data_IF_160912439671
#
_entry.id   IF_160912439671
#
_cell.length_a   1.000
_cell.length_b   1.000
_cell.length_c   1.000
_cell.angle_alpha   90.00
_cell.angle_beta   90.00
_cell.angle_gamma   90.00
#
_symmetry.space_group_name_H-M   'P 1'
#
loop_
_entity.id
_entity.type
_entity.pdbx_description
1 polymer ?
#
# COMPACT_ATOMS: atom_id res chain seq x y z
N UNK A 1 -19.27 4.79 -16.89
CA UNK A 1 -20.44 5.12 -16.06
C UNK A 1 -21.59 6.09 -16.80
N UNK A 2 -22.41 5.41 -17.24
CA UNK A 2 -24.14 6.61 -17.43
C UNK A 2 -24.78 6.99 -16.61
N UNK A 3 -25.30 7.93 -16.22
CA UNK A 3 -26.36 8.34 -15.47
C UNK A 3 -27.58 8.36 -16.24
N UNK A 4 -28.48 8.17 -15.71
CA UNK A 4 -30.11 8.70 -16.81
C UNK A 4 -30.71 8.81 -15.46
N UNK A 5 -31.22 9.97 -15.40
CA UNK A 5 -32.26 10.42 -14.74
C UNK A 5 -34.00 11.35 -15.41
N UNK A 6 -34.80 10.56 -14.65
CA UNK A 6 -36.36 10.98 -15.23
C UNK A 6 -36.29 12.17 -13.99
N UNK A 7 -35.94 13.35 -13.14
CA UNK A 7 -35.96 13.64 -12.02
C UNK A 7 -36.56 13.25 -11.02
N UNK A 8 -36.81 11.79 -10.70
CA UNK A 8 -37.50 11.53 -9.50
C UNK A 8 -36.52 10.54 -9.53
N UNK A 9 -35.96 9.15 -10.31
CA UNK A 9 -35.53 8.37 -10.13
C UNK A 9 -33.64 8.59 -11.30
N UNK A 10 -33.08 8.17 -10.58
CA UNK A 10 -31.73 8.25 -10.71
C UNK A 10 -31.22 6.47 -11.17
N UNK A 11 -30.73 6.30 -12.34
CA UNK A 11 -29.85 4.75 -12.75
C UNK A 11 -28.70 5.25 -12.91
N UNK A 12 -28.06 4.18 -12.66
CA UNK A 12 -26.33 4.30 -12.83
C UNK A 12 -26.27 2.60 -13.80
N UNK A 13 -25.45 3.00 -15.06
CA UNK A 13 -25.56 2.22 -16.57
C UNK A 13 -24.51 1.36 -16.44
N UNK A 14 -24.02 0.60 -16.55
CA UNK A 14 -22.73 0.02 -17.37
C UNK A 14 -22.58 0.30 -18.21
N UNK A 15 -21.17 0.57 -18.99
CA UNK A 15 -21.45 0.97 -20.32
C UNK A 15 -20.66 -0.25 -20.84
N UNK A 16 -20.34 -0.89 -20.60
CA UNK A 16 -19.76 -2.46 -21.19
C UNK A 16 -20.69 -3.30 -21.46
N UNK A 17 -22.03 -3.48 -20.65
CA UNK A 17 -22.96 -4.41 -20.90
C UNK A 17 -25.05 -3.48 -21.02
N UNK A 18 -24.11 -2.27 -21.06
CA UNK A 18 -25.72 -1.33 -21.07
C UNK A 18 -26.51 -1.86 -20.48
N UNK A 19 -26.39 -2.62 -19.37
CA UNK A 19 -27.73 -3.02 -18.05
C UNK A 19 -27.21 -1.60 -16.81
N UNK A 20 -28.57 -1.64 -15.63
CA UNK A 20 -28.47 -1.06 -15.36
C UNK A 20 -27.63 -1.79 -13.56
N UNK A 21 -26.87 -1.08 -13.26
CA UNK A 21 -25.85 -1.45 -12.10
C UNK A 21 -26.59 -1.57 -10.97
N UNK A 22 -26.39 -2.90 -10.58
CA UNK A 22 -27.26 -3.36 -9.31
C UNK A 22 -26.31 -3.36 -8.22
N UNK A 23 -27.18 -2.91 -7.12
CA UNK A 23 -26.87 -2.96 -5.73
C UNK A 23 -26.43 -4.24 -5.23
N UNK A 24 -25.82 -4.60 -3.77
CA UNK A 24 -25.46 -6.16 -3.05
C UNK A 24 -26.68 -6.65 -3.02
N UNK A 25 -28.06 -6.20 -2.97
CA UNK A 25 -29.36 -7.14 -2.56
C UNK A 25 -29.59 -7.52 -3.83
N UNK A 26 -28.99 -7.13 -5.23
CA UNK A 26 -29.45 -7.45 -6.85
C UNK A 26 -30.65 -6.96 -7.40
N UNK A 27 -30.96 -5.11 -6.69
CA UNK A 27 -31.72 -4.43 -7.07
C UNK A 27 -30.99 -3.31 -8.14
N UNK A 28 -31.97 -2.48 -9.11
CA UNK A 28 -30.94 -1.27 -9.44
C UNK A 28 -30.15 -0.04 -8.89
N UNK A 29 -29.58 -0.15 -8.59
CA UNK A 29 -28.91 1.22 -7.84
C UNK A 29 -29.50 2.47 -8.66
N UNK A 30 -30.11 3.20 -7.06
CA UNK A 30 -31.02 4.60 -7.52
C UNK A 30 -30.78 5.56 -6.77
N UNK A 31 -29.22 5.88 -6.35
CA UNK A 31 -28.85 6.70 -5.42
C UNK A 31 -28.45 7.72 -6.57
N UNK A 32 -28.77 8.85 -6.08
CA UNK A 32 -28.89 10.24 -6.35
C UNK A 32 -27.50 10.63 -6.45
N UNK A 33 -26.59 11.35 -7.60
CA UNK A 33 -25.99 11.87 -7.81
C UNK A 33 -26.04 13.52 -7.30
N UNK A 34 -25.04 13.84 -6.54
CA UNK A 34 -24.83 14.90 -6.27
C UNK A 34 -23.58 15.26 -6.69
N UNK A 35 -23.33 16.72 -7.44
CA UNK A 35 -21.43 16.85 -7.55
C UNK A 35 -21.09 17.26 -6.73
N UNK A 36 -19.73 17.13 -6.51
CA UNK A 36 -18.62 17.59 -5.55
C UNK A 36 -19.33 17.06 -4.11
N UNK A 37 -19.87 16.16 -4.06
CA UNK A 37 -20.29 14.96 -2.98
C UNK A 37 -18.86 13.99 -2.76
N UNK A 38 -18.28 14.06 -1.23
CA UNK A 38 -17.73 12.49 -1.75
C UNK A 38 -18.52 11.40 -1.33
N UNK A 39 -19.65 11.66 -1.18
CA UNK A 39 -20.79 10.13 -1.19
C UNK A 39 -20.84 10.18 -2.92
N UNK A 40 -21.12 10.70 -3.63
CA UNK A 40 -20.98 10.51 -4.88
C UNK A 40 -19.72 10.20 -5.64
N UNK A 41 -18.28 10.60 -5.38
CA UNK A 41 -17.12 10.33 -5.20
C UNK A 41 -17.03 8.65 -5.05
N UNK A 42 -17.14 8.45 -3.66
CA UNK A 42 -16.89 7.39 -3.18
C UNK A 42 -17.51 6.27 -3.55
N UNK A 43 -18.81 6.33 -4.22
CA UNK A 43 -20.00 5.61 -4.77
C UNK A 43 -19.38 5.65 -6.31
N UNK A 44 -18.83 6.62 -7.18
CA UNK A 44 -18.17 6.09 -8.73
C UNK A 44 -17.13 5.07 -8.42
N UNK A 45 -16.15 5.20 -7.45
CA UNK A 45 -15.11 4.59 -7.40
C UNK A 45 -15.41 3.17 -6.83
N UNK A 46 -16.47 2.73 -6.10
CA UNK A 46 -17.06 1.61 -6.11
C UNK A 46 -17.33 1.14 -7.19
N UNK A 47 -18.27 1.60 -8.04
CA UNK A 47 -19.08 0.89 -9.09
C UNK A 47 -17.55 0.73 -10.02
N UNK A 48 -16.77 1.86 -10.67
CA UNK A 48 -15.57 1.71 -11.73
C UNK A 48 -14.96 0.56 -11.01
N UNK A 49 -14.97 0.08 -9.92
CA UNK A 49 -13.89 -1.10 -9.17
C UNK A 49 -14.27 -2.71 -9.25
N UNK A 50 -15.95 -2.11 -9.55
CA UNK A 50 -16.87 -3.33 -9.15
C UNK A 50 -17.40 -4.39 -10.73
N UNK A 51 -17.92 -2.96 -11.36
CA UNK A 51 -18.68 -3.36 -13.02
C UNK A 51 -17.17 -3.98 -13.89
N UNK A 52 -17.80 -4.96 -14.84
CA UNK A 52 -17.02 -5.37 -16.00
C UNK A 52 -18.44 -6.01 -17.18
N UNK A 53 -17.69 -6.49 -17.92
CA UNK A 53 -18.10 -7.02 -18.92
C UNK A 53 -19.00 -8.30 -18.79
N UNK A 54 -18.77 -8.79 -17.65
CA UNK A 54 -19.21 -9.98 -16.83
C UNK A 54 -20.18 -9.72 -15.57
N UNK A 55 -19.77 -8.62 -15.18
CA UNK A 55 -20.72 -8.25 -13.67
C UNK A 55 -21.04 -6.79 -13.88
N UNK A 56 -22.91 -6.57 -13.80
CA UNK A 56 -23.30 -5.50 -13.25
C UNK A 56 -23.38 -5.53 -11.30
N UNK A 57 -23.18 -6.06 -11.26
CA UNK A 57 -23.07 -6.22 -9.44
C UNK A 57 -22.51 -5.32 -8.86
N UNK A 58 -22.45 -4.17 -7.94
CA UNK A 58 -21.78 -3.67 -6.66
C UNK A 58 -21.40 -4.86 -6.09
N UNK A 59 -19.74 -5.08 -6.16
CA UNK A 59 -19.10 -6.03 -5.25
C UNK A 59 -18.86 -5.40 -3.43
N UNK A 60 -19.26 -6.23 -2.40
CA UNK A 60 -19.33 -5.73 -1.47
C UNK A 60 -17.33 -5.54 -1.39
N UNK A 61 -17.09 -4.92 -0.72
CA UNK A 61 -14.94 -5.06 -0.29
C UNK A 61 -15.41 -5.80 0.75
N UNK A 62 -14.73 -6.91 0.29
CA UNK A 62 -14.57 -8.27 1.06
C UNK A 62 -13.13 -7.35 1.55
N UNK A 63 -13.37 -7.47 3.38
CA UNK A 63 -11.81 -7.45 3.80
C UNK A 63 -11.84 -8.64 3.84
N UNK A 64 -10.21 -8.06 2.97
CA UNK A 64 -9.41 -9.64 2.67
C UNK A 64 -8.58 -9.67 3.82
N UNK A 65 -8.34 -10.88 4.78
CA UNK A 65 -7.76 -11.10 5.23
C UNK A 65 -6.28 -11.30 5.31
N UNK A 66 -5.24 -10.07 5.51
CA UNK A 66 -3.58 -9.88 5.26
C UNK A 66 -2.87 -11.31 5.86
N UNK A 67 -3.23 -11.75 6.56
CA UNK A 67 -2.43 -13.14 7.43
C UNK A 67 -1.73 -13.99 6.46
N UNK A 68 -2.91 -14.42 5.77
CA UNK A 68 -2.53 -15.75 4.91
C UNK A 68 -1.04 -15.29 4.09
N UNK A 69 -1.44 -14.07 3.05
CA UNK A 69 -0.62 -13.73 2.30
C UNK A 69 0.83 -13.59 3.11
N UNK A 70 0.55 -12.80 4.24
CA UNK A 70 1.58 -12.24 5.40
C UNK A 70 3.13 -13.73 5.47
N UNK A 71 1.96 -14.65 6.16
CA UNK A 71 2.81 -15.57 6.72
C UNK A 71 2.91 -16.56 5.51
N UNK A 72 2.85 -16.87 4.34
CA UNK A 72 3.20 -17.54 3.32
C UNK A 72 4.56 -16.72 2.40
N UNK A 73 4.07 -15.65 2.54
CA UNK A 73 5.65 -14.47 1.96
C UNK A 73 6.58 -14.75 2.95
N UNK A 74 6.61 -14.93 4.25
CA UNK A 74 7.19 -14.68 5.40
C UNK A 74 7.94 -16.30 5.29
N UNK A 75 7.16 -17.24 5.14
CA UNK A 75 7.93 -18.79 5.15
C UNK A 75 8.94 -18.76 3.54
N UNK A 76 8.19 -17.96 2.53
CA UNK A 76 8.98 -18.04 1.33
C UNK A 76 10.50 -17.68 1.36
N UNK A 77 10.63 -16.44 1.99
CA UNK A 77 11.63 -15.38 2.39
C UNK A 77 12.57 -15.80 3.42
N UNK A 78 11.51 -16.63 4.56
CA UNK A 78 12.89 -17.65 5.41
C UNK A 78 13.45 -18.35 5.17
N UNK A 79 13.15 -19.21 4.62
CA UNK A 79 13.21 -20.58 3.62
C UNK A 79 14.15 -20.34 2.90
N UNK A 80 14.91 -19.06 2.84
CA UNK A 80 16.30 -18.33 1.76
C UNK A 80 17.42 -18.66 2.90
N UNK A 81 18.53 -19.26 2.70
CA UNK A 81 19.46 -19.75 2.87
C UNK A 81 20.39 -18.09 3.49
N UNK A 82 20.58 -17.90 5.03
CA UNK A 82 20.99 -16.97 5.43
C UNK A 82 20.06 -15.76 5.49
N UNK A 83 18.99 -16.29 5.80
CA UNK A 83 18.10 -15.35 6.08
C UNK A 83 18.22 -14.75 7.55
N UNK A 84 17.68 -13.46 7.65
CA UNK A 84 17.64 -12.98 8.91
C UNK A 84 16.09 -12.00 8.97
N UNK A 85 15.57 -12.06 10.45
CA UNK A 85 14.14 -11.33 10.45
C UNK A 85 14.24 -10.22 10.01
N UNK A 86 15.41 -9.09 9.73
CA UNK A 86 15.43 -7.45 9.14
C UNK A 86 14.86 -7.61 7.54
N UNK A 87 15.94 -8.54 6.88
CA UNK A 87 16.05 -8.61 5.13
C UNK A 87 15.14 -9.34 5.13
N UNK A 88 14.20 -10.42 5.66
CA UNK A 88 12.81 -11.12 5.07
C UNK A 88 11.64 -9.13 5.41
N UNK A 89 11.77 -8.82 6.11
CA UNK A 89 11.38 -8.04 6.49
C UNK A 89 11.53 -6.79 5.18
N UNK A 90 12.54 -6.28 5.17
CA UNK A 90 12.67 -5.24 4.04
C UNK A 90 12.82 -5.72 2.75
N UNK A 91 12.54 -6.67 2.65
CA UNK A 91 12.46 -7.59 0.81
C UNK A 91 11.08 -7.67 0.95
N UNK A 92 10.21 -8.02 2.03
CA UNK A 92 8.88 -7.92 1.66
C UNK A 92 8.05 -6.60 1.94
N UNK A 93 8.72 -5.59 2.37
CA UNK A 93 8.40 -4.09 2.51
C UNK A 93 8.71 -3.84 0.99
N UNK A 94 9.73 -4.22 0.19
CA UNK A 94 9.90 -3.68 -1.29
C UNK A 94 9.18 -4.13 -1.97
N UNK A 95 8.51 -5.55 -2.04
CA UNK A 95 8.13 -6.46 -2.87
C UNK A 95 6.50 -6.19 -2.96
N UNK A 96 5.99 -5.73 -1.41
CA UNK A 96 4.81 -5.19 -1.63
C UNK A 96 4.62 -3.30 -1.86
N UNK A 97 5.52 -2.71 -1.79
CA UNK A 97 5.45 -1.33 -2.28
C UNK A 97 5.47 -1.82 -3.79
N UNK A 98 6.31 -2.23 -4.26
CA UNK A 98 6.18 -2.68 -5.93
C UNK A 98 4.97 -2.70 -6.43
N UNK A 99 4.43 -4.14 -6.05
CA UNK A 99 2.93 -4.44 -6.22
C UNK A 99 1.94 -2.95 -5.93
N UNK A 100 1.90 -2.53 -4.82
CA UNK A 100 1.32 -1.52 -4.63
C UNK A 100 1.03 -0.43 -5.42
N UNK A 101 2.34 0.04 -5.70
CA UNK A 101 2.83 0.98 -6.69
C UNK A 101 2.28 1.39 -8.00
N UNK A 102 2.64 -0.12 -8.53
CA UNK A 102 1.78 -0.84 -9.79
C UNK A 102 0.60 -0.94 -9.99
N UNK A 103 -0.33 -1.36 -8.70
CA UNK A 103 -1.85 -1.38 -8.96
C UNK A 103 -2.34 -0.17 -8.63
N UNK A 104 -2.47 1.01 -8.17
CA UNK A 104 -1.98 2.13 -7.83
C UNK A 104 -1.84 2.98 -9.47
N UNK A 105 -1.09 2.61 -10.46
CA UNK A 105 -0.69 3.52 -11.73
C UNK A 105 0.32 4.12 -11.09
N UNK A 106 0.80 4.29 -10.70
CA UNK A 106 2.11 5.24 -9.87
C UNK A 106 3.26 4.86 -10.71
N UNK A 107 3.11 3.42 -11.02
CA UNK A 107 4.45 2.91 -11.56
C UNK A 107 3.67 2.20 -13.37
N UNK A 108 4.61 2.67 -14.39
CA UNK A 108 3.96 2.19 -15.81
C UNK A 108 4.35 2.14 -16.77
N UNK A 109 4.14 1.05 -17.61
CA UNK A 109 4.88 0.54 -19.22
C UNK A 109 5.70 -0.38 -18.34
N UNK A 110 6.93 -0.38 -18.98
CA UNK A 110 7.69 -1.43 -18.36
C UNK A 110 8.21 -1.88 -16.64
N UNK A 111 7.83 -1.11 -16.06
CA UNK A 111 7.74 -0.94 -14.78
C UNK A 111 6.99 -1.51 -13.49
N UNK A 112 5.63 -1.71 -14.42
CA UNK A 112 4.38 -2.55 -13.71
C UNK A 112 4.43 -3.79 -12.86
N UNK A 113 4.50 -3.71 -12.15
CA UNK A 113 4.20 -5.59 -11.96
C UNK A 113 3.44 -6.97 -12.53
N UNK A 114 2.66 -6.54 -12.98
CA UNK A 114 2.37 -7.23 -14.22
C UNK A 114 2.94 -7.48 -15.11
N UNK A 115 3.35 -6.34 -15.68
CA UNK A 115 5.08 -6.46 -17.01
C UNK A 115 5.95 -7.07 -16.84
N UNK A 116 6.30 -7.11 -15.37
CA UNK A 116 7.53 -8.01 -14.81
C UNK A 116 6.71 -9.50 -14.60
N UNK A 117 5.89 -9.53 -14.59
CA UNK A 117 5.17 -11.04 -13.98
C UNK A 117 5.03 -11.79 -15.17
N UNK A 118 4.31 -10.90 -16.34
CA UNK A 118 4.50 -11.41 -18.14
C UNK A 118 5.24 -12.21 -18.60
N UNK A 119 6.64 -11.72 -17.99
CA UNK A 119 8.14 -12.00 -18.94
C UNK A 119 8.45 -13.38 -18.23
N UNK A 120 7.96 -13.85 -17.41
CA UNK A 120 8.03 -15.64 -16.85
C UNK A 120 7.68 -16.23 -17.96
N UNK A 121 6.87 -16.05 -19.11
CA UNK A 121 6.46 -16.83 -20.30
C UNK A 121 7.43 -16.97 -21.29
N UNK A 122 8.36 -16.00 -21.29
CA UNK A 122 9.59 -15.84 -22.46
C UNK A 122 11.00 -15.93 -21.59
N UNK A 123 10.84 -15.99 -20.84
CA UNK A 123 12.24 -15.52 -19.70
C UNK A 123 12.69 -16.26 -18.70
N UNK A 124 13.96 -16.44 -18.36
CA UNK A 124 14.07 -17.48 -17.41
C UNK A 124 13.95 -16.69 -15.70
N UNK A 125 13.99 -17.25 -14.76
CA UNK A 125 13.62 -16.94 -14.13
C UNK A 125 14.45 -15.84 -13.15
N UNK A 126 15.73 -16.15 -13.57
CA UNK A 126 17.55 -15.18 -13.13
C UNK A 126 17.03 -14.01 -14.15
N UNK A 127 16.73 -13.86 -15.44
CA UNK A 127 16.49 -13.13 -16.19
C UNK A 127 15.56 -11.84 -15.68
N UNK A 128 14.03 -12.63 -15.88
CA UNK A 128 13.15 -11.46 -14.80
C UNK A 128 13.79 -10.78 -13.41
N UNK A 129 14.73 -11.52 -12.82
CA UNK A 129 15.03 -10.81 -11.06
C UNK A 129 16.19 -10.27 -12.02
N UNK A 130 17.03 -10.10 -12.94
CA UNK A 130 17.93 -9.02 -13.34
C UNK A 130 17.14 -7.80 -13.96
N UNK A 131 16.30 -8.00 -14.64
CA UNK A 131 15.46 -7.07 -15.01
C UNK A 131 14.49 -6.14 -13.76
N UNK A 132 14.26 -6.77 -13.00
CA UNK A 132 13.51 -6.41 -11.67
C UNK A 132 15.13 -5.22 -11.04
N UNK A 133 16.01 -6.10 -10.50
CA UNK A 133 17.25 -5.48 -10.36
C UNK A 133 17.90 -4.51 -10.61
N UNK A 134 18.15 -4.06 -12.71
CA UNK A 134 18.48 -3.11 -13.33
C UNK A 134 17.72 -2.12 -13.42
N UNK A 135 16.27 -2.51 -13.34
CA UNK A 135 15.49 -1.44 -14.01
C UNK A 135 14.20 -1.13 -13.47
N UNK A 136 13.31 -1.97 -12.83
CA UNK A 136 12.24 -2.02 -11.63
C UNK A 136 12.13 -0.91 -10.29
N UNK A 137 13.31 -1.80 -10.07
CA UNK A 137 14.26 -1.55 -8.37
C UNK A 137 14.64 0.32 -8.75
N UNK A 138 15.18 0.11 -9.49
CA UNK A 138 16.23 1.82 -9.82
C UNK A 138 15.09 3.08 -9.64
N UNK A 139 13.59 2.15 -11.04
CA UNK A 139 12.65 3.49 -10.79
C UNK A 139 12.19 3.75 -9.65
N UNK A 140 11.84 2.78 -8.69
CA UNK A 140 11.27 3.19 -7.53
C UNK A 140 12.01 3.73 -6.49
N UNK A 141 13.41 3.60 -6.53
CA UNK A 141 14.41 4.11 -5.54
C UNK A 141 14.00 5.78 -6.16
N UNK A 142 14.19 6.41 -7.29
CA UNK A 142 13.90 7.87 -7.94
C UNK A 142 12.73 8.02 -6.99
N UNK A 143 11.39 7.37 -7.04
CA UNK A 143 9.72 7.94 -6.51
C UNK A 143 10.52 8.49 -4.80
N UNK A 144 11.98 7.29 -4.19
CA UNK A 144 11.94 7.24 -3.00
C UNK A 144 13.55 7.73 -2.95
N UNK A 145 14.00 8.45 -2.73
CA UNK A 145 15.34 8.80 -2.43
C UNK A 145 16.18 8.61 -1.54
N UNK A 146 17.32 8.12 -0.93
CA UNK A 146 17.38 7.88 0.02
C UNK A 146 17.64 9.60 1.01
N UNK A 147 16.87 9.11 2.22
CA UNK A 147 17.19 10.58 3.02
C UNK A 147 18.77 10.84 3.12
N UNK A 148 18.70 11.94 2.90
CA UNK A 148 20.12 12.82 3.07
C UNK A 148 20.73 13.16 5.12
N UNK A 149 19.45 13.29 5.33
CA UNK A 149 19.73 13.49 6.89
C UNK A 149 20.50 11.80 7.44
N UNK A 150 19.29 10.82 7.57
CA UNK A 150 19.35 9.54 8.44
C UNK A 150 19.97 8.67 7.72
N UNK A 151 20.37 8.62 6.28
CA UNK A 151 20.71 7.59 5.30
C UNK A 151 19.56 6.30 5.07
N UNK A 152 18.57 6.41 5.52
CA UNK A 152 18.13 5.80 5.28
C UNK A 152 16.74 5.27 4.03
N UNK A 153 16.49 3.89 3.96
CA UNK A 153 15.70 3.85 2.47
C UNK A 153 14.44 2.94 3.20
N UNK A 154 13.71 3.08 2.30
CA UNK A 154 12.41 2.29 2.37
C UNK A 154 12.63 1.20 1.20
N UNK A 155 13.18 0.71 0.22
CA UNK A 155 14.01 0.10 -0.64
C UNK A 155 15.14 -0.23 -0.15
N UNK A 156 15.37 -1.15 0.64
CA UNK A 156 16.34 -1.80 1.36
C UNK A 156 16.49 -3.29 1.56
N UNK A 157 15.74 -4.24 0.53
CA UNK A 157 15.50 -5.57 0.08
C UNK A 157 16.72 -5.94 0.22
N UNK A 158 17.40 -6.99 0.61
CA UNK A 158 19.04 -7.52 0.22
C UNK A 158 18.88 -9.24 -0.44
N UNK A 159 17.50 -9.68 -0.04
CA UNK A 159 17.48 -11.19 -0.15
C UNK A 159 18.04 -11.03 -1.93
N UNK A 160 17.08 -10.62 -2.99
CA UNK A 160 17.07 -10.93 -4.03
C UNK A 160 17.96 -9.96 -4.70
N UNK A 161 17.88 -8.43 -4.37
CA UNK A 161 19.26 -7.56 -5.10
C UNK A 161 20.26 -7.05 -4.10
N UNK A 162 21.33 -7.20 -4.21
CA UNK A 162 22.84 -6.95 -3.22
C UNK A 162 22.19 -5.46 -3.29
N UNK A 163 23.45 -4.93 -2.12
CA UNK A 163 23.75 -3.53 -1.82
C UNK A 163 23.57 -2.58 -3.04
N UNK A 164 24.78 -2.88 -4.85
CA UNK A 164 24.55 -2.60 -5.82
C UNK A 164 24.27 -2.63 -6.63
N UNK A 165 22.69 -3.05 -6.35
CA UNK A 165 21.81 -2.98 -7.20
C UNK A 165 21.90 -4.28 -8.19
N UNK A 166 22.80 -5.76 -7.69
CA UNK A 166 22.18 -6.82 -8.64
C UNK A 166 21.86 -7.89 -8.08
N UNK A 167 21.59 -8.67 -8.91
CA UNK A 167 19.96 -9.64 -8.42
C UNK A 167 21.21 -10.75 -7.94
N UNK A 168 20.55 -11.43 -7.12
CA UNK A 168 21.61 -12.32 -6.13
C UNK A 168 21.44 -13.96 -6.60
N UNK A 169 22.29 -14.38 -6.93
CA UNK A 169 22.32 -15.90 -7.84
C UNK A 169 21.65 -16.94 -6.79
N UNK A 170 20.69 -17.89 -7.62
CA UNK A 170 20.16 -18.61 -6.43
C UNK A 170 18.85 -18.47 -5.91
N UNK A 171 18.07 -17.14 -5.57
CA UNK A 171 17.20 -17.10 -5.39
C UNK A 171 15.63 -16.86 -6.31
N UNK A 172 16.41 -16.68 -7.47
CA UNK A 172 14.97 -16.23 -8.55
C UNK A 172 13.85 -16.90 -8.70
N UNK A 173 13.93 -18.08 -8.25
CA UNK A 173 12.69 -19.04 -8.22
C UNK A 173 11.98 -18.89 -6.60
N UNK A 174 12.42 -18.11 -5.95
CA UNK A 174 11.89 -17.62 -4.60
C UNK A 174 11.23 -16.01 -4.95
N UNK A 175 11.83 -15.44 -5.56
CA UNK A 175 11.60 -14.22 -6.31
C UNK A 175 9.98 -14.11 -6.99
N UNK A 176 9.60 -15.46 -8.16
CA UNK A 176 9.02 -15.63 -9.05
C UNK A 176 7.79 -15.93 -8.15
N UNK A 177 7.98 -17.12 -6.60
CA UNK A 177 7.16 -17.38 -6.30
C UNK A 177 6.04 -16.54 -5.32
N UNK A 178 6.95 -15.57 -4.58
CA UNK A 178 5.97 -14.88 -4.11
C UNK A 178 5.84 -13.49 -4.66
N UNK A 179 6.29 -13.10 -6.13
CA UNK A 179 5.51 -12.78 -7.28
C UNK A 179 4.15 -12.93 -7.51
N UNK A 180 3.76 -14.30 -7.46
CA UNK A 180 2.86 -15.29 -7.95
C UNK A 180 1.97 -15.29 -6.68
N UNK A 181 2.67 -15.34 -5.52
CA UNK A 181 1.33 -14.91 -4.12
C UNK A 181 0.69 -13.72 -4.46
N UNK A 182 1.64 -12.87 -4.58
CA UNK A 182 0.79 -11.31 -4.91
C UNK A 182 0.16 -11.30 -5.74
N UNK A 183 0.68 -11.91 -6.54
CA UNK A 183 -0.36 -11.97 -8.49
C UNK A 183 -1.60 -12.81 -8.17
N UNK A 184 -1.63 -13.96 -7.00
CA UNK A 184 -3.30 -14.56 -6.51
C UNK A 184 -3.79 -13.97 -5.83
N UNK A 185 -3.30 -12.95 -4.80
CA UNK A 185 -3.98 -12.35 -4.28
C UNK A 185 -4.86 -11.45 -4.52
N UNK A 186 -4.49 -10.71 -5.92
CA UNK A 186 -5.26 -9.61 -6.49
C UNK A 186 -4.67 -8.22 -6.19
N UNK A 187 -5.64 -7.09 -6.11
CA UNK A 187 -5.18 -5.94 -6.26
C UNK A 187 -4.81 -5.64 -5.21
N UNK A 188 -3.85 -4.92 -4.60
CA UNK A 188 -3.62 -3.83 -3.10
C UNK A 188 -4.21 -2.45 -3.38
N UNK A 189 -4.68 -1.91 -4.24
CA UNK A 189 -5.17 -0.81 -4.24
C UNK A 189 -6.33 -0.74 -3.48
N UNK A 190 -7.23 -1.71 -3.29
CA UNK A 190 -8.87 -1.67 -2.65
C UNK A 190 -8.71 -2.60 -1.33
N UNK A 191 -7.04 -2.05 -0.64
CA UNK A 191 -6.77 -2.43 0.96
C UNK A 191 -7.50 -1.56 1.44
N UNK A 192 -7.84 -1.88 2.75
CA UNK A 192 -8.10 -0.81 3.48
C UNK A 192 -6.88 -0.49 4.50
N UNK A 193 -7.02 0.92 5.51
CA UNK A 193 -6.08 1.27 5.94
C UNK A 193 -5.76 -0.02 7.36
N UNK A 194 -7.06 -0.85 7.88
CA UNK A 194 -6.71 -1.30 8.88
C UNK A 194 -6.13 -2.68 8.07
N UNK A 195 -6.28 -3.25 6.68
CA UNK A 195 -5.22 -4.49 6.32
C UNK A 195 -4.26 -4.34 5.95
N UNK A 196 -3.74 -2.99 5.76
CA UNK A 196 -2.18 -2.54 5.61
C UNK A 196 -1.69 -2.27 6.95
N UNK A 197 -2.02 -2.38 8.24
CA UNK A 197 -1.58 -1.91 9.53
C UNK A 197 -1.64 -3.58 9.63
N UNK A 198 -2.21 -4.14 9.75
CA UNK A 198 -2.55 -5.69 10.16
C UNK A 198 -1.46 -6.34 9.61
N UNK A 199 -0.62 -6.38 7.97
CA UNK A 199 0.30 -6.82 7.48
C UNK A 199 1.52 -6.58 8.14
N UNK A 200 1.62 -5.40 7.73
CA UNK A 200 2.93 -4.62 8.50
C UNK A 200 2.98 -5.41 9.88
N UNK A 201 2.07 -5.31 10.83
CA UNK A 201 2.42 -5.72 12.31
C UNK A 201 2.27 -7.32 12.23
N UNK A 202 1.45 -8.10 11.90
CA UNK A 202 2.18 -9.49 11.51
C UNK A 202 2.79 -9.69 11.19
N UNK A 203 3.84 -9.04 10.54
CA UNK A 203 4.96 -9.38 9.77
C UNK A 203 6.04 -9.33 10.63
N UNK A 204 6.50 -8.03 11.32
CA UNK A 204 7.16 -7.33 12.52
C UNK A 204 7.07 -8.57 13.75
N UNK A 205 5.67 -8.79 13.79
CA UNK A 205 5.43 -9.97 14.73
C UNK A 205 6.21 -10.92 14.58
N UNK A 206 5.83 -11.95 13.03
CA UNK A 206 6.72 -12.85 12.91
C UNK A 206 8.38 -13.06 12.96
N UNK A 207 8.66 -11.05 12.67
CA UNK A 207 10.64 -11.20 12.69
C UNK A 207 11.24 -11.06 13.96
N UNK A 208 10.14 -10.64 14.86
CA UNK A 208 10.77 -10.19 16.48
C UNK A 208 10.36 -11.35 17.65
N UNK A 209 9.77 -12.35 16.85
CA UNK A 209 9.54 -13.32 18.14
C UNK A 209 10.93 -14.16 17.68
N UNK A 210 11.17 -13.94 19.18
CA UNK A 210 11.67 -14.62 20.31
C UNK A 210 12.77 -14.38 21.09
N UNK A 211 13.64 -12.83 20.92
CA UNK A 211 14.53 -13.06 21.77
C UNK A 211 14.42 -11.27 21.93
N UNK A 212 13.82 -10.33 22.85
CA UNK A 212 14.68 -9.08 23.42
C UNK A 212 13.57 -8.15 22.98
N UNK A 213 12.69 -7.99 21.87
CA UNK A 213 11.89 -6.75 21.66
C UNK A 213 10.95 -6.58 22.92
N UNK A 214 10.82 -5.77 24.18
CA UNK A 214 9.90 -5.27 24.29
C UNK A 214 9.16 -3.99 23.76
N UNK A 215 8.91 -3.78 22.40
CA UNK A 215 8.33 -3.28 21.71
C UNK A 215 6.60 -3.64 21.82
N UNK A 216 5.64 -2.71 22.17
CA UNK A 216 4.49 -3.23 22.28
C UNK A 216 3.54 -1.96 21.11
N UNK A 217 3.09 -2.39 20.22
CA UNK A 217 2.28 -1.90 19.52
C UNK A 217 0.99 -1.68 19.77
N UNK A 218 0.77 -0.02 20.09
CA UNK A 218 -0.48 0.50 20.65
C UNK A 218 -1.80 0.16 19.96
N UNK A 219 -2.35 -0.81 20.62
CA UNK A 219 -4.04 -1.30 19.75
C UNK A 219 -4.76 -0.15 18.63
N UNK A 220 -5.42 -0.72 17.63
CA UNK A 220 -5.64 0.64 17.02
C UNK A 220 -6.59 1.18 17.89
N UNK A 221 -7.95 0.57 18.26
CA UNK A 221 -8.94 1.15 18.61
C UNK A 221 -8.20 2.06 20.05
N UNK A 222 -7.16 2.51 20.76
CA UNK A 222 -6.54 3.23 21.80
C UNK A 222 -6.12 3.99 20.59
N UNK A 223 -5.37 4.14 19.92
CA UNK A 223 -4.89 5.59 18.80
C UNK A 223 -5.86 6.01 18.33
N UNK A 224 -6.75 5.10 18.27
CA UNK A 224 -8.08 5.78 17.49
C UNK A 224 -8.99 6.92 18.34
N UNK A 225 -9.23 6.69 19.85
CA UNK A 225 -9.67 7.11 20.78
C UNK A 225 -9.13 8.36 21.13
N UNK A 226 -7.90 7.82 21.16
CA UNK A 226 -6.72 9.37 21.56
C UNK A 226 -6.83 10.57 20.39
N UNK A 227 -6.85 9.90 19.28
CA UNK A 227 -6.97 10.51 18.11
C UNK A 227 -8.04 11.68 18.06
N UNK A 228 -9.20 11.05 18.20
CA UNK A 228 -10.41 11.74 18.21
C UNK A 228 -10.81 12.61 19.34
N UNK A 229 -9.95 12.30 20.43
CA UNK A 229 -10.28 13.09 21.57
C UNK A 229 -9.18 14.82 21.34
N UNK A 230 -8.12 14.37 20.86
CA UNK A 230 -6.87 15.60 20.10
C UNK A 230 -7.48 16.47 19.33
N UNK A 231 -9.14 16.23 18.52
CA UNK A 231 -9.60 16.99 17.59
C UNK A 231 -8.62 17.55 17.08
N UNK A 232 -7.38 16.86 16.57
CA UNK A 232 -6.99 17.73 14.99
C UNK A 232 -7.29 18.33 13.72
N UNK A 233 -6.54 19.42 13.66
CA UNK A 233 -7.44 20.39 12.81
C UNK A 233 -6.10 21.01 11.28
N UNK A 234 -6.73 21.65 10.60
CA UNK A 234 -5.26 22.33 9.67
C UNK A 234 -4.89 23.51 10.48
N UNK A 235 -3.52 23.36 9.92
CA UNK A 235 -2.62 24.35 10.67
C UNK A 235 -2.10 23.34 12.11
N UNK A 236 -2.56 22.88 12.44
CA UNK A 236 -1.55 21.78 13.72
C UNK A 236 -0.46 21.03 13.35
N UNK A 237 0.61 21.20 14.41
CA UNK A 237 1.42 20.61 14.51
C UNK A 237 1.40 19.08 15.04
N UNK A 238 1.71 18.27 14.95
CA UNK A 238 1.53 16.76 15.49
C UNK A 238 2.90 16.55 16.03
N UNK A 239 3.62 16.01 17.16
CA UNK A 239 4.38 15.83 17.38
C UNK A 239 4.16 14.55 18.23
N UNK A 240 5.18 12.98 17.60
CA UNK A 240 5.45 11.92 18.47
C UNK A 240 6.83 11.62 18.91
N UNK A 241 6.95 11.60 20.01
CA UNK A 241 8.58 11.58 20.46
C UNK A 241 9.21 10.55 20.28
N UNK A 242 8.09 9.33 20.42
CA UNK A 242 8.20 8.17 20.56
C UNK A 242 7.29 6.92 19.34
N UNK A 243 7.57 7.73 18.09
CA UNK A 243 6.02 7.20 17.02
C UNK A 243 6.28 5.83 16.64
N UNK A 244 7.21 4.92 16.54
CA UNK A 244 7.09 3.56 16.44
C UNK A 244 6.96 3.46 14.99
N UNK A 245 5.67 2.97 14.56
CA UNK A 245 5.51 2.56 13.36
C UNK A 245 4.68 4.02 12.95
N UNK A 246 4.36 5.03 13.75
CA UNK A 246 3.97 6.57 13.25
C UNK A 246 2.62 6.56 13.31
N UNK A 247 1.76 5.23 14.27
CA UNK A 247 0.21 4.96 14.27
C UNK A 247 -0.56 6.36 14.34
N UNK A 248 0.22 7.14 15.36
CA UNK A 248 -0.17 8.62 16.00
C UNK A 248 -0.08 9.73 15.25
N UNK A 249 1.10 9.35 14.14
CA UNK A 249 0.75 10.34 13.34
C UNK A 249 -0.14 10.53 11.85
N UNK A 250 -0.40 9.32 11.83
CA UNK A 250 -1.14 8.92 10.67
C UNK A 250 -3.03 9.07 10.88
N UNK A 251 -2.75 8.26 11.80
CA UNK A 251 -4.79 8.38 12.29
C UNK A 251 -5.40 8.90 12.27
N UNK A 252 -4.93 10.72 12.75
CA UNK A 252 -6.12 11.29 13.23
C UNK A 252 -6.13 12.09 11.64
N UNK A 253 -5.15 11.82 10.55
CA UNK A 253 -5.01 12.18 8.76
C UNK A 253 -5.89 11.46 7.64
N UNK A 254 -5.78 10.29 8.25
CA UNK A 254 -6.56 8.96 7.31
C UNK A 254 -7.80 9.25 6.97
N UNK A 255 -8.70 9.53 7.59
CA UNK A 255 -9.78 9.46 7.25
C UNK A 255 -10.60 10.55 5.83
N UNK A 256 -9.28 11.78 5.81
CA UNK A 256 -9.67 12.80 4.98
C UNK A 256 -8.58 13.36 4.78
N UNK A 257 -7.96 13.01 3.95
CA UNK A 257 -6.45 13.24 3.45
C UNK A 257 -6.36 14.73 2.64
N UNK A 258 -7.69 15.47 2.01
CA UNK A 258 -8.19 15.81 1.58
C UNK A 258 -8.54 17.13 2.17
N UNK A 259 -8.62 17.01 3.32
CA UNK A 259 -8.42 18.47 4.51
C UNK A 259 -7.20 18.97 4.42
N UNK A 260 -6.33 18.00 4.96
CA UNK A 260 -4.91 18.27 5.44
C UNK A 260 -3.73 18.41 4.14
N UNK A 261 -4.08 17.75 3.22
CA UNK A 261 -3.50 18.28 2.01
C UNK A 261 -3.67 18.92 0.71
N UNK A 262 -3.46 19.20 0.22
CA UNK A 262 -3.91 20.12 -0.97
C UNK A 262 -2.61 20.13 -2.59
N UNK A 263 -3.28 20.21 -3.82
CA UNK A 263 -2.30 20.44 -4.66
C UNK A 263 -2.28 21.45 -5.60
N UNK A 264 -1.51 22.15 -5.85
CA UNK A 264 -1.85 23.83 -6.19
C UNK A 264 -0.46 23.70 -7.46
N UNK A 265 -0.70 23.85 -8.27
CA UNK A 265 0.71 23.85 -9.34
C UNK A 265 1.35 22.25 -9.49
N UNK A 266 0.77 21.41 -9.38
CA UNK A 266 1.31 19.89 -9.46
C UNK A 266 2.49 20.05 -8.30
N UNK A 267 2.27 20.75 -7.15
CA UNK A 267 2.51 20.08 -5.88
C UNK A 267 2.06 20.13 -4.42
N UNK A 268 2.51 19.32 -3.83
CA UNK A 268 1.67 18.74 -2.58
C UNK A 268 1.87 19.98 -1.65
N UNK A 269 0.35 20.63 -1.12
CA UNK A 269 0.88 21.46 -0.11
C UNK A 269 0.43 20.81 1.19
N UNK A 270 1.20 20.67 2.46
CA UNK A 270 0.52 20.28 3.73
C UNK A 270 -0.03 21.45 4.19
N UNK A 271 -1.02 21.17 4.86
CA UNK A 271 -2.01 22.08 5.95
C UNK A 271 -1.49 21.61 7.19
N UNK A 272 -0.95 20.47 7.72
CA UNK A 272 -0.68 20.02 8.75
C UNK A 272 1.11 19.39 9.04
N UNK A 273 1.38 19.70 10.02
CA UNK A 273 2.50 19.54 10.13
C UNK A 273 2.98 18.02 10.83
N UNK A 274 4.01 17.09 10.40
CA UNK A 274 4.13 15.93 11.47
C UNK A 274 5.22 15.94 11.79
N UNK A 275 5.60 15.46 12.82
CA UNK A 275 6.91 15.37 13.36
C UNK A 275 6.76 13.53 13.94
N UNK A 276 7.88 13.09 13.91
CA UNK A 276 7.82 11.74 14.20
C UNK A 276 9.04 11.35 14.95
N UNK A 277 9.60 10.73 15.98
CA UNK A 277 10.75 10.53 16.63
C UNK A 277 11.01 8.61 17.10
N UNK A 278 12.17 8.47 16.83
CA UNK A 278 12.30 7.00 17.49
C UNK A 278 13.55 7.24 17.51
N UNK A 279 13.73 6.06 18.53
CA UNK A 279 15.02 5.07 18.71
C UNK A 279 15.90 4.45 17.62
N UNK A 280 17.18 4.80 17.03
CA UNK A 280 17.54 4.52 15.67
C UNK A 280 19.06 4.87 15.70
N UNK A 281 19.64 4.27 16.88
CA UNK A 281 21.35 4.74 17.09
C UNK A 281 21.86 3.19 16.67
N UNK A 282 21.26 1.96 16.38
CA UNK A 282 21.88 0.79 16.03
C UNK A 282 20.99 0.20 14.77
N UNK A 283 21.15 -0.61 14.14
CA UNK A 283 21.16 -1.00 12.62
C UNK A 283 19.63 -1.71 13.18
N UNK A 284 19.52 -2.33 14.24
CA UNK A 284 17.90 -2.99 14.65
C UNK A 284 17.15 -1.70 14.95
N UNK A 285 17.73 -0.88 16.00
CA UNK A 285 16.27 -0.05 15.89
C UNK A 285 16.15 1.37 15.15
N UNK A 286 16.95 1.03 13.90
CA UNK A 286 16.50 2.06 12.26
C UNK A 286 14.96 1.57 11.84
N UNK A 287 15.04 -0.03 11.80
CA UNK A 287 13.56 -0.94 11.51
C UNK A 287 12.23 -0.18 11.09
N UNK A 288 11.87 0.25 12.98
CA UNK A 288 11.03 0.83 13.29
C UNK A 288 10.53 2.23 12.17
N UNK A 289 11.98 2.87 12.16
CA UNK A 289 11.66 3.99 11.41
C UNK A 289 11.50 3.89 9.97
N UNK A 290 12.44 2.64 9.54
CA UNK A 290 11.70 2.03 8.19
C UNK A 290 10.26 1.72 7.82
N UNK A 291 9.67 0.91 8.75
CA UNK A 291 8.34 1.14 8.62
C UNK A 291 7.43 1.91 8.75
N UNK A 292 8.31 3.31 9.47
CA UNK A 292 6.67 4.32 9.95
C UNK A 292 7.08 4.90 8.36
N UNK A 293 8.37 5.43 7.76
CA UNK A 293 8.45 5.50 6.04
C UNK A 293 7.36 5.14 5.42
N UNK A 294 7.58 3.24 5.21
CA UNK A 294 6.80 2.89 4.31
C UNK A 294 5.16 2.83 4.70
N UNK A 295 4.91 2.72 6.11
CA UNK A 295 3.25 3.22 6.28
C UNK A 295 3.45 4.97 5.63
N UNK A 296 3.97 5.66 6.07
CA UNK A 296 3.91 6.38 5.55
C UNK A 296 3.31 7.13 4.06
N UNK A 297 3.97 6.43 3.16
CA UNK A 297 4.11 6.21 1.79
C UNK A 297 3.13 4.98 1.76
N UNK A 298 3.24 4.28 1.88
CA UNK A 298 1.39 3.63 1.89
C UNK A 298 0.48 4.03 1.66
N UNK A 299 -0.03 5.18 3.06
CA UNK A 299 -1.00 6.12 3.36
C UNK A 299 -0.82 7.16 2.10
N UNK A 300 0.16 7.97 1.57
CA UNK A 300 0.13 9.40 1.31
C UNK A 300 0.48 8.69 -0.12
N UNK A 301 0.33 7.49 -0.68
CA UNK A 301 0.45 6.93 -2.45
C UNK A 301 -0.61 6.79 -3.17
N UNK A 302 -1.84 7.55 -1.93
CA UNK A 302 -3.52 8.11 -2.92
C UNK A 302 -3.36 9.14 -3.38
N UNK A 303 -2.18 10.02 -2.72
CA UNK A 303 -2.41 11.09 -3.15
C UNK A 303 -1.40 11.70 -4.84
N UNK A 304 -0.25 10.35 -4.66
CA UNK A 304 0.52 9.85 -5.88
C UNK A 304 -0.39 9.70 -6.70
N UNK A 305 -0.95 9.13 -6.75
CA UNK A 305 -2.07 8.61 -8.38
C UNK A 305 -2.80 9.83 -8.83
N UNK A 306 -3.04 10.85 -8.07
CA UNK A 306 -3.82 11.86 -8.78
C UNK A 306 -3.53 12.82 -9.06
N UNK A 307 -1.94 12.71 -9.25
CA UNK A 307 -1.11 13.77 -9.72
C UNK A 307 0.40 13.71 -10.76
#
# INVERSE_FOLDING_TARGET
>A
IYIVTDGKKTYWINPLTGNPILSEDGKPLTSEFQRDSDISIRLIHRILSSIRADNDMLCTPVAVDPLPLARQVWQDLWAVSGATPENCLYTFVEVFIFKYLSDLGVLRGAYTFDHLLAQYGANTDNEVLEVYASSVRPKIKELFPKNLKDNTTIINGTIFVSKDDKAVDGYAAVFHKILDRFAKFGTLEKIDYDFKSRLFETFLKESISKKNWGQFFTPLKVVQSIAKMAEIRPGMHICDPACGVGKFLLEPILHDLGRYFTVEGGQLKAKIQLSGFDKGFDKDEQKTIILAKANMLIYFSALLRDH
#
